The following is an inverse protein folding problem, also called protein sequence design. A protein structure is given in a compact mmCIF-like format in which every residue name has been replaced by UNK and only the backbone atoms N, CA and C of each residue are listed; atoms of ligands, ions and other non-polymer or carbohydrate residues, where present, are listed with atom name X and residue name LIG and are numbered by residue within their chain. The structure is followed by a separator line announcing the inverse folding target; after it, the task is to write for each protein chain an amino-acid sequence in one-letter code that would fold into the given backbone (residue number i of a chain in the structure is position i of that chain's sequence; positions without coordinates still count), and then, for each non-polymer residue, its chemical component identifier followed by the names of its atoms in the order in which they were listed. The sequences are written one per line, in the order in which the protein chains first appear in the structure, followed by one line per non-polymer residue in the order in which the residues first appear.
data_IF_210122882130
#
_entry.id   IF_210122882130
#
_cell.length_a   1.000
_cell.length_b   1.000
_cell.length_c   1.000
_cell.angle_alpha   90.00
_cell.angle_beta   90.00
_cell.angle_gamma   90.00
#
_symmetry.space_group_name_H-M   'P 1'
#
loop_
_entity.id
_entity.type
_entity.pdbx_description
1 polymer ?
#
# COMPACT_ATOMS: atom_id res chain seq x y z
N UNK A 1 1.82 -8.05 -24.14
CA UNK A 1 0.53 -7.47 -23.63
C UNK A 1 1.16 -6.13 -22.60
N UNK A 2 1.20 -5.29 -22.67
CA UNK A 2 1.38 -4.16 -21.74
C UNK A 2 1.62 -4.91 -20.61
N UNK A 3 2.63 -3.90 -20.16
CA UNK A 3 2.88 -4.06 -18.41
C UNK A 3 1.83 -3.35 -17.55
N UNK A 4 1.08 -4.06 -16.45
CA UNK A 4 0.90 -3.47 -15.35
C UNK A 4 1.05 -1.83 -14.92
N UNK A 5 0.51 -1.22 -14.88
CA UNK A 5 0.88 -0.17 -13.83
C UNK A 5 0.41 -0.34 -12.32
N UNK A 6 1.31 0.23 -11.64
CA UNK A 6 1.00 0.15 -10.10
C UNK A 6 1.43 1.21 -9.95
N UNK A 7 0.41 2.20 -9.21
CA UNK A 7 0.48 3.83 -8.51
C UNK A 7 0.64 3.21 -7.26
N UNK A 8 1.91 3.88 -6.23
CA UNK A 8 2.01 3.56 -4.75
C UNK A 8 1.48 4.88 -4.28
N UNK A 9 0.43 4.81 -3.64
CA UNK A 9 0.26 6.68 -3.14
C UNK A 9 0.81 6.35 -1.38
N UNK A 10 2.24 7.62 -1.66
CA UNK A 10 3.04 7.48 -0.15
C UNK A 10 4.27 6.86 -0.45
N UNK A 11 5.34 7.66 -0.60
CA UNK A 11 6.98 7.33 -0.70
C UNK A 11 7.39 7.10 0.47
N UNK A 12 7.14 7.22 1.83
CA UNK A 12 7.77 6.84 3.01
C UNK A 12 8.05 5.28 2.86
N UNK A 13 8.53 4.73 3.77
CA UNK A 13 9.41 3.46 4.38
C UNK A 13 8.93 2.14 3.36
N UNK A 14 7.36 2.13 4.05
CA UNK A 14 6.43 1.39 3.45
C UNK A 14 6.34 1.26 1.55
N UNK A 15 6.30 2.24 1.27
CA UNK A 15 5.94 2.75 -0.20
C UNK A 15 6.94 2.60 -1.40
N UNK A 16 8.64 2.56 -0.42
CA UNK A 16 9.75 2.41 -1.35
C UNK A 16 9.61 1.26 -0.94
N UNK A 17 9.60 1.06 0.06
CA UNK A 17 9.89 -1.40 0.08
C UNK A 17 9.01 -1.58 -0.57
N UNK A 18 7.59 -1.27 -0.83
CA UNK A 18 7.06 -1.58 -2.13
C UNK A 18 7.42 -1.59 -3.52
N UNK A 19 7.80 -0.33 -3.94
CA UNK A 19 8.38 -0.23 -5.26
C UNK A 19 9.31 -1.08 -5.49
N UNK A 20 10.58 -1.04 -4.17
CA UNK A 20 11.57 -2.01 -4.66
C UNK A 20 11.42 -3.39 -4.76
N UNK A 21 10.36 -4.05 -3.81
CA UNK A 21 9.47 -5.38 -4.36
C UNK A 21 8.84 -5.49 -5.44
N UNK A 22 8.04 -4.42 -5.99
CA UNK A 22 7.58 -4.80 -7.35
C UNK A 22 8.37 -4.90 -8.33
N UNK A 23 9.46 -4.44 -8.33
CA UNK A 23 11.20 -4.09 -9.39
C UNK A 23 11.49 -5.16 -9.90
N UNK A 24 12.07 -5.78 -8.30
CA UNK A 24 12.95 -7.25 -7.87
C UNK A 24 11.78 -8.53 -8.13
N UNK A 25 10.72 -8.50 -8.23
CA UNK A 25 9.42 -9.51 -8.93
C UNK A 25 8.74 -9.29 -10.08
N UNK A 26 9.29 -8.33 -10.81
CA UNK A 26 8.83 -7.78 -11.97
C UNK A 26 7.47 -7.68 -11.78
N UNK A 27 6.91 -6.98 -11.04
CA UNK A 27 5.37 -7.32 -11.19
C UNK A 27 4.64 -6.37 -12.57
N UNK A 28 5.48 -4.94 -12.64
CA UNK A 28 4.80 -4.39 -13.09
C UNK A 28 5.57 -2.64 -13.10
N UNK A 29 5.21 -1.97 -13.74
CA UNK A 29 6.13 -0.29 -14.19
C UNK A 29 5.03 0.18 -12.72
N UNK A 30 5.88 1.41 -12.07
CA UNK A 30 5.63 1.52 -10.42
C UNK A 30 5.83 3.30 -11.14
N UNK A 31 4.74 3.65 -10.42
CA UNK A 31 4.49 5.54 -10.18
C UNK A 31 4.08 5.50 -8.65
N UNK A 32 5.74 6.16 -8.26
CA UNK A 32 6.02 6.18 -6.54
C UNK A 32 5.39 7.76 -6.47
N UNK A 33 4.19 8.37 -6.01
CA UNK A 33 3.70 9.33 -5.38
C UNK A 33 4.03 9.41 -3.82
N UNK A 34 4.39 10.78 -3.61
CA UNK A 34 4.46 11.55 -2.34
C UNK A 34 4.12 12.75 -2.81
N UNK A 35 3.92 13.41 -1.22
CA UNK A 35 3.38 15.22 -1.36
C UNK A 35 5.00 16.00 -1.31
N UNK A 36 6.07 15.20 -0.67
CA UNK A 36 7.32 15.70 -0.39
C UNK A 36 8.29 15.98 -1.69
N UNK A 37 8.26 16.83 -2.06
CA UNK A 37 8.72 17.40 -3.13
C UNK A 37 10.48 16.28 -3.32
N UNK A 38 11.07 15.91 -4.23
CA UNK A 38 12.55 15.24 -4.51
C UNK A 38 12.17 14.13 -3.37
N UNK A 39 11.50 13.59 -2.71
CA UNK A 39 11.55 12.07 -2.16
C UNK A 39 11.15 11.25 -2.72
N UNK A 40 9.97 11.25 -3.50
CA UNK A 40 9.44 10.02 -4.38
C UNK A 40 10.63 9.86 -5.62
N UNK A 41 11.17 11.19 -6.40
CA UNK A 41 12.00 10.84 -7.69
C UNK A 41 13.13 10.59 -7.23
N UNK A 42 13.66 11.24 -6.06
CA UNK A 42 15.15 10.05 -5.60
C UNK A 42 14.93 8.79 -4.79
N UNK A 43 13.98 8.51 -4.39
CA UNK A 43 13.44 7.06 -4.30
C UNK A 43 13.59 6.13 -5.90
N UNK A 44 12.96 6.55 -6.54
CA UNK A 44 12.30 5.87 -8.11
C UNK A 44 13.88 5.75 -8.77
N UNK A 45 14.90 6.82 -8.83
CA UNK A 45 15.88 7.14 -9.36
C UNK A 45 16.94 5.86 -8.73
N UNK A 46 17.04 6.00 -7.54
CA UNK A 46 17.83 4.54 -6.94
C UNK A 46 17.52 3.51 -7.24
N UNK A 47 16.10 3.54 -7.08
CA UNK A 47 15.74 1.80 -7.68
C UNK A 47 15.84 1.36 -9.08
N UNK A 48 15.67 2.50 -9.89
CA UNK A 48 15.82 2.38 -11.28
C UNK A 48 17.56 2.05 -11.83
N UNK A 49 18.55 2.89 -10.69
CA UNK A 49 19.55 2.83 -11.42
C UNK A 49 20.42 1.42 -10.47
N UNK A 50 19.42 0.94 -9.56
CA UNK A 50 20.25 -0.95 -8.96
C UNK A 50 19.22 -2.33 -10.47
N UNK A 51 18.71 -1.14 -11.46
CA UNK A 51 18.27 -2.29 -12.21
C UNK A 51 18.89 -3.38 -12.69
N UNK A 52 20.24 -2.22 -13.78
CA UNK A 52 21.08 -2.88 -15.00
C UNK A 52 21.94 -4.19 -13.57
N UNK A 53 22.22 -4.26 -12.22
CA UNK A 53 23.02 -4.93 -11.65
C UNK A 53 21.57 -5.83 -10.76
N UNK A 54 20.50 -5.75 -10.33
CA UNK A 54 19.75 -6.49 -10.10
C UNK A 54 19.03 -7.36 -11.06
N UNK A 55 19.10 -6.84 -12.15
CA UNK A 55 18.29 -7.74 -13.80
C UNK A 55 16.84 -7.50 -13.99
N UNK A 56 16.15 -6.63 -12.84
CA UNK A 56 15.25 -5.71 -13.29
C UNK A 56 14.81 -4.84 -14.20
N UNK A 57 13.35 -5.19 -15.78
CA UNK A 57 13.40 -4.31 -16.33
C UNK A 57 12.20 -3.65 -16.13
N UNK A 58 11.76 -2.90 -14.83
CA UNK A 58 10.50 -2.39 -14.78
C UNK A 58 11.09 -1.02 -15.01
N UNK A 59 9.97 0.27 -15.05
CA UNK A 59 10.04 1.78 -15.47
C UNK A 59 9.61 2.14 -13.85
N UNK A 60 10.22 2.66 -13.11
CA UNK A 60 9.83 3.22 -11.68
C UNK A 60 9.52 5.02 -12.53
N UNK A 61 8.81 5.51 -11.90
CA UNK A 61 8.63 6.73 -11.49
C UNK A 61 8.14 7.39 -10.44
N UNK A 62 9.23 8.50 -9.98
CA UNK A 62 8.79 9.25 -8.59
C UNK A 62 7.98 10.53 -8.82
N UNK A 63 6.71 11.09 -8.76
CA UNK A 63 6.36 12.23 -8.82
C UNK A 63 5.89 13.02 -7.78
N UNK A 64 4.74 13.70 -7.37
CA UNK A 64 4.02 14.65 -7.23
C UNK A 64 2.82 14.93 -7.50
N UNK A 65 2.67 14.37 -8.67
CA UNK A 65 1.53 15.06 -9.59
C UNK A 65 0.81 13.55 -9.53
N UNK A 66 -0.71 13.55 -9.14
CA UNK A 66 -2.23 12.62 -9.30
C UNK A 66 -2.24 12.10 -10.75
N UNK A 67 -1.85 12.91 -11.88
CA UNK A 67 -1.94 12.80 -13.61
C UNK A 67 -1.20 11.40 -13.59
N UNK A 68 -0.07 11.91 -13.25
CA UNK A 68 0.77 10.87 -13.31
C UNK A 68 0.54 9.12 -12.92
N UNK A 69 -0.63 9.53 -12.25
CA UNK A 69 -0.96 8.08 -11.78
C UNK A 69 -2.29 7.26 -12.40
N UNK A 70 -2.65 7.98 -13.50
CA UNK A 70 -3.28 7.78 -14.46
C UNK A 70 -3.38 6.30 -15.48
N UNK A 71 -4.68 6.21 -15.04
CA UNK A 71 -4.41 4.51 -16.14
C UNK A 71 -3.60 3.31 -15.14
N UNK A 72 -3.34 3.38 -13.84
CA UNK A 72 -2.85 2.54 -13.30
C UNK A 72 -4.29 1.10 -12.39
N UNK A 73 -3.42 -0.18 -12.87
CA UNK A 73 -4.13 -1.21 -12.71
C UNK A 73 -4.63 -1.51 -11.86
N UNK A 74 -3.64 -1.39 -11.01
CA UNK A 74 -3.42 -1.19 -9.04
C UNK A 74 -3.14 -0.01 -8.70
N UNK A 75 -3.85 0.63 -7.16
CA UNK A 75 -3.26 1.61 -6.64
C UNK A 75 -3.27 1.22 -5.38
N UNK A 76 -1.63 1.16 -4.56
CA UNK A 76 -1.45 0.42 -3.31
C UNK A 76 -1.69 1.89 -2.38
N UNK A 77 -2.34 2.48 -1.25
CA UNK A 77 -2.39 3.82 -0.77
C UNK A 77 -1.95 3.17 0.41
N UNK A 78 -0.50 3.54 0.96
CA UNK A 78 0.54 3.86 2.05
C UNK A 78 0.12 5.51 3.04
N UNK A 79 -0.02 6.36 2.02
CA UNK A 79 -0.34 7.68 2.46
C UNK A 79 -1.20 7.46 3.86
N UNK A 80 -0.36 8.63 4.65
CA UNK A 80 -1.42 8.54 5.95
C UNK A 80 -0.08 8.98 7.04
N UNK A 81 -0.15 9.80 8.59
CA UNK A 81 0.71 9.72 9.18
C UNK A 81 0.16 8.21 10.18
N UNK A 82 1.37 8.25 10.94
CA UNK A 82 1.80 7.45 12.19
C UNK A 82 0.90 8.24 13.09
N UNK A 83 0.64 7.26 14.32
CA UNK A 83 0.16 7.99 15.41
C UNK A 83 1.14 8.55 15.74
N UNK A 84 1.32 9.66 16.87
CA UNK A 84 2.08 10.45 17.44
C UNK A 84 2.21 10.39 18.68
N UNK A 85 3.43 10.45 19.75
CA UNK A 85 3.07 10.53 21.22
C UNK A 85 1.55 11.43 21.56
N UNK A 86 1.18 11.61 22.18
CA UNK A 86 0.04 12.46 23.13
C UNK A 86 -0.85 12.48 21.80
N UNK A 87 -1.06 11.60 20.28
CA UNK A 87 -2.10 11.86 20.05
C UNK A 87 -3.57 10.65 20.36
N UNK A 88 -4.83 11.03 19.96
CA UNK A 88 -5.63 10.41 20.16
C UNK A 88 -6.16 9.28 19.00
N UNK A 89 -6.89 8.58 19.26
CA UNK A 89 -7.50 7.16 18.35
C UNK A 89 -8.29 8.25 17.33
N UNK A 90 -9.16 9.35 17.76
CA UNK A 90 -10.41 9.92 16.87
C UNK A 90 -9.14 11.28 16.55
N UNK A 91 -8.19 11.80 17.10
CA UNK A 91 -7.54 12.90 16.05
C UNK A 91 -6.49 11.89 14.89
N UNK A 92 -5.94 10.66 15.11
CA UNK A 92 -5.45 9.87 14.09
C UNK A 92 -6.49 9.84 13.06
N UNK A 93 -7.54 9.23 13.34
CA UNK A 93 -8.31 9.19 12.47
C UNK A 93 -9.33 9.86 11.54
N UNK A 94 -9.04 11.22 11.91
CA UNK A 94 -9.33 12.49 11.08
C UNK A 94 -8.50 12.62 10.58
N UNK A 95 -7.15 12.66 10.84
CA UNK A 95 -6.23 13.11 9.99
C UNK A 95 -6.27 12.43 8.79
N UNK A 96 -6.21 11.09 9.09
CA UNK A 96 -5.72 10.11 8.21
C UNK A 96 -7.45 10.04 7.04
N UNK A 97 -8.49 10.61 7.69
CA UNK A 97 -9.93 10.62 6.85
C UNK A 97 -9.75 11.39 6.19
N UNK A 98 -8.88 12.57 6.57
CA UNK A 98 -8.95 13.70 5.42
C UNK A 98 -7.77 13.27 4.23
N UNK A 99 -6.72 12.72 4.41
CA UNK A 99 -5.78 12.20 3.49
C UNK A 99 -6.09 11.05 2.56
N UNK A 100 -6.49 10.26 3.09
CA UNK A 100 -7.12 8.74 2.49
C UNK A 100 -8.73 9.89 1.62
N UNK A 101 -9.64 10.65 1.88
CA UNK A 101 -10.50 11.23 0.63
C UNK A 101 -9.78 12.00 0.17
N UNK A 102 -8.73 12.69 -0.10
CA UNK A 102 -8.32 13.33 -0.73
C UNK A 102 -7.22 12.10 -1.73
N UNK A 103 -6.71 11.31 -1.47
CA UNK A 103 -6.43 10.22 -2.49
C UNK A 103 -7.58 9.48 -3.08
N UNK A 104 -8.73 9.13 -2.20
CA UNK A 104 -9.96 8.93 -3.34
C UNK A 104 -10.41 9.34 -4.13
N UNK A 105 -10.72 10.42 -4.08
CA UNK A 105 -10.98 11.71 -5.27
C UNK A 105 -9.91 11.72 -6.44
N UNK A 106 -8.59 11.47 -6.00
CA UNK A 106 -7.77 11.41 -6.93
C UNK A 106 -7.92 10.45 -7.91
N UNK A 107 -8.20 8.54 -7.29
CA UNK A 107 -7.73 7.87 -7.42
C UNK A 107 -8.95 7.71 -8.51
N UNK A 108 -10.33 8.08 -7.76
CA UNK A 108 -11.56 8.20 -9.01
C UNK A 108 -11.30 8.94 -10.29
N UNK A 109 -10.77 10.25 -9.83
CA UNK A 109 -10.46 11.29 -11.59
C UNK A 109 -9.32 10.36 -12.37
N UNK A 110 -8.59 9.47 -11.78
CA UNK A 110 -7.31 9.57 -12.66
C UNK A 110 -6.85 7.85 -12.86
N UNK A 111 -7.53 7.03 -12.15
CA UNK A 111 -7.65 5.91 -12.29
C UNK A 111 -8.75 4.68 -11.74
N UNK A 112 -10.22 5.17 -12.24
CA UNK A 112 -11.41 4.69 -11.94
C UNK A 112 -11.68 3.30 -12.25
N UNK A 113 -11.00 2.82 -13.41
CA UNK A 113 -10.52 1.27 -13.19
C UNK A 113 -9.68 0.39 -12.64
N UNK A 114 -8.71 1.33 -11.34
CA UNK A 114 -7.87 0.28 -10.61
C UNK A 114 -8.56 -0.90 -9.84
N UNK A 115 -7.81 -1.68 -9.32
CA UNK A 115 -7.85 -2.61 -8.18
C UNK A 115 -7.21 -1.52 -6.60
N UNK A 116 -7.64 -1.09 -6.02
CA UNK A 116 -7.36 -0.46 -4.92
C UNK A 116 -6.70 -1.40 -3.27
N UNK A 117 -5.59 -1.38 -2.97
CA UNK A 117 -5.32 -1.67 -1.45
C UNK A 117 -4.73 -0.97 -0.65
N UNK A 118 -5.67 -0.49 0.64
CA UNK A 118 -4.94 0.71 1.95
C UNK A 118 -4.76 -0.10 2.87
N UNK A 119 -3.65 0.21 3.03
CA UNK A 119 -2.59 0.21 4.21
C UNK A 119 -2.91 1.16 5.35
N UNK A 120 -3.16 2.19 5.34
CA UNK A 120 -3.44 3.18 5.82
C UNK A 120 -4.36 2.85 6.69
N UNK A 121 -3.87 3.09 8.17
CA UNK A 121 -4.30 3.19 9.87
C UNK A 121 -5.36 3.84 9.49
N UNK A 122 -6.61 4.24 11.04
CA UNK A 122 -7.14 2.81 11.18
C UNK A 122 -7.77 2.20 10.14
N UNK A 123 -6.94 0.69 9.66
CA UNK A 123 -7.54 0.11 8.56
C UNK A 123 -8.75 -0.18 7.77
N UNK A 124 -10.09 -0.39 8.57
CA UNK A 124 -11.14 -1.16 8.83
C UNK A 124 -11.74 -0.03 8.14
N UNK A 125 -11.63 1.63 8.71
CA UNK A 125 -12.57 3.15 8.69
C UNK A 125 -11.50 3.47 7.18
N UNK A 126 -10.59 3.51 6.98
CA UNK A 126 -10.24 4.25 5.48
C UNK A 126 -10.46 2.81 4.51
N UNK A 127 -10.45 1.75 4.93
CA UNK A 127 -11.05 1.11 3.49
C UNK A 127 -12.59 1.65 3.10
N UNK A 128 -13.35 1.41 4.26
CA UNK A 128 -14.33 1.80 4.37
C UNK A 128 -14.69 3.37 3.44
N UNK A 129 -14.11 4.20 4.02
CA UNK A 129 -13.89 5.80 3.01
C UNK A 129 -13.53 5.72 1.80
N UNK A 130 -12.40 4.96 1.31
CA UNK A 130 -11.82 4.47 0.32
C UNK A 130 -12.90 4.01 -0.68
N UNK A 131 -13.92 3.19 -0.31
CA UNK A 131 -14.79 2.30 -1.26
C UNK A 131 -15.76 3.72 -1.44
N UNK A 132 -16.51 4.59 -0.61
CA UNK A 132 -17.60 5.15 -0.78
C UNK A 132 -17.18 6.34 -1.33
N UNK A 133 -15.88 6.91 -1.22
CA UNK A 133 -15.00 8.21 -2.26
C UNK A 133 -15.18 7.93 -3.23
N UNK A 134 -14.53 6.71 -3.91
CA UNK A 134 -14.24 6.54 -5.08
C UNK A 134 -15.29 6.24 -5.77
N UNK A 135 -16.45 5.28 -5.04
CA UNK A 135 -17.56 4.64 -5.67
C UNK A 135 -17.13 3.57 -6.56
N UNK A 136 -16.11 3.11 -6.28
CA UNK A 136 -15.74 1.56 -7.26
C UNK A 136 -16.21 0.66 -6.45
N UNK A 137 -16.74 -0.55 -7.44
CA UNK A 137 -16.94 -1.94 -6.74
C UNK A 137 -16.13 -2.40 -5.61
N UNK A 138 -17.21 -3.38 -4.44
CA UNK A 138 -16.72 -3.05 -3.42
C UNK A 138 -15.35 -4.22 -3.62
N UNK A 139 -15.64 -5.71 -4.16
CA UNK A 139 -14.41 -6.28 -4.61
C UNK A 139 -12.84 -5.61 -5.53
N UNK A 140 -13.25 -4.50 -5.99
CA UNK A 140 -11.99 -3.60 -6.24
C UNK A 140 -11.15 -2.51 -4.90
N UNK A 141 -12.27 -2.88 -3.73
CA UNK A 141 -11.25 -1.73 -2.80
C UNK A 141 -11.17 -3.00 -1.34
N UNK A 142 -9.90 -3.05 -1.35
CA UNK A 142 -9.36 -4.23 -0.05
C UNK A 142 -7.81 -3.27 0.66
N UNK A 143 -8.56 -3.58 2.14
CA UNK A 143 -7.56 -3.99 3.13
C UNK A 143 -6.35 -4.87 2.95
N UNK A 144 -5.02 -4.11 3.54
CA UNK A 144 -4.32 -5.34 4.26
C UNK A 144 -4.55 -6.32 4.93
N UNK A 145 -5.44 -5.94 6.10
CA UNK A 145 -6.21 -6.86 7.25
C UNK A 145 -5.53 -7.91 7.12
N UNK A 146 -5.51 -8.86 8.19
CA UNK A 146 -5.33 -9.98 8.82
C UNK A 146 -3.89 -10.71 8.37
N UNK A 147 -3.52 -10.09 6.92
CA UNK A 147 -2.18 -11.01 6.12
C UNK A 147 -1.25 -10.97 6.87
N UNK A 148 -0.90 -9.64 7.78
CA UNK A 148 0.04 -9.56 8.60
C UNK A 148 0.23 -10.48 9.79
N UNK A 149 -0.93 -10.23 9.88
CA UNK A 149 -1.30 -10.57 12.02
C UNK A 149 -1.12 -12.38 11.43
N UNK A 150 -1.88 -12.58 10.31
CA UNK A 150 -1.93 -14.47 10.20
C UNK A 150 -0.32 -14.82 10.07
N UNK A 151 1.09 -14.03 9.42
CA UNK A 151 1.78 -14.19 8.94
C UNK A 151 2.74 -14.59 10.36
N UNK A 152 2.71 -13.32 11.45
CA UNK A 152 2.97 -13.37 12.83
C UNK A 152 2.67 -14.26 13.72
N UNK A 153 1.24 -14.64 13.24
CA UNK A 153 0.40 -15.86 14.06
C UNK A 153 0.95 -17.51 13.72
N UNK A 154 1.30 -17.65 12.35
CA UNK A 154 1.83 -18.61 11.84
C UNK A 154 3.50 -18.78 12.37
N UNK A 155 4.51 -17.71 12.43
CA UNK A 155 5.48 -17.66 12.37
C UNK A 155 5.58 -17.61 14.31
N UNK A 156 5.38 -17.83 14.88
CA UNK A 156 4.90 -17.88 16.45
C UNK A 156 4.74 -19.54 16.98
N UNK A 157 3.48 -19.93 15.95
CA UNK A 157 3.01 -21.35 15.88
C UNK A 157 4.86 -22.02 15.14
N UNK A 158 4.95 -21.90 14.42
CA UNK A 158 6.35 -22.31 13.95
C UNK A 158 7.13 -22.55 14.76
N UNK A 159 7.82 -21.47 15.49
CA UNK A 159 8.77 -21.35 16.50
C UNK A 159 8.51 -22.50 17.71
N UNK A 160 7.44 -22.42 17.85
CA UNK A 160 7.16 -22.78 19.53
C UNK A 160 6.86 -24.47 18.73
N UNK A 161 6.84 -24.71 17.80
CA UNK A 161 6.30 -26.25 17.51
C UNK A 161 7.48 -26.93 16.76
N UNK A 162 8.45 -25.73 16.72
CA UNK A 162 9.94 -26.54 15.90
C UNK A 162 9.79 -26.94 14.76
N UNK A 163 8.92 -26.24 13.70
CA UNK A 163 8.51 -26.82 12.31
C UNK A 163 9.14 -25.26 11.43
N UNK A 164 8.48 -25.89 10.28
CA UNK A 164 8.84 -25.24 9.18
C UNK A 164 7.53 -23.88 9.17
N UNK A 165 7.96 -23.15 9.08
CA UNK A 165 6.99 -21.86 8.97
C UNK A 165 5.93 -22.14 7.58
N UNK A 166 6.53 -22.63 6.55
CA UNK A 166 5.68 -23.45 5.66
C UNK A 166 4.62 -24.66 5.76
N UNK A 167 5.06 -25.18 6.63
CA UNK A 167 4.12 -26.51 7.01
C UNK A 167 3.10 -25.56 8.34
N UNK A 168 3.05 -24.58 8.38
CA UNK A 168 2.14 -23.86 9.46
C UNK A 168 0.88 -23.33 8.88
N UNK A 169 -0.18 -23.76 8.62
CA UNK A 169 -1.33 -23.11 7.92
C UNK A 169 -2.29 -23.01 9.54
N UNK A 170 -2.11 -21.54 9.38
CA UNK A 170 -3.53 -20.33 10.34
C UNK A 170 -3.71 -18.87 9.84
N UNK A 171 -5.23 -18.44 10.05
CA UNK A 171 -5.38 -17.70 9.89
C UNK A 171 -6.50 -16.45 11.18
N UNK A 172 -5.94 -15.44 11.10
CA UNK A 172 -6.62 -14.60 11.79
C UNK A 172 -7.45 -13.32 11.01
N UNK A 173 -8.19 -13.40 11.38
CA UNK A 173 -9.89 -12.74 10.89
C UNK A 173 -10.12 -11.10 11.64
N UNK A 174 -11.45 -10.77 11.49
CA UNK A 174 -11.78 -9.87 12.06
C UNK A 174 -11.31 -8.29 12.07
N UNK A 175 -11.97 -7.49 12.45
CA UNK A 175 -11.59 -5.82 12.36
C UNK A 175 -10.02 -5.79 12.92
N UNK A 176 -9.09 -4.87 12.24
CA UNK A 176 -7.92 -4.55 12.25
C UNK A 176 -7.50 -4.42 13.72
N UNK A 177 -7.30 -5.33 14.84
CA UNK A 177 -6.39 -4.34 16.00
C UNK A 177 -6.50 -5.60 17.19
N UNK A 178 -6.79 -4.73 18.30
CA UNK A 178 -6.45 -5.93 19.60
C UNK A 178 -7.72 -7.07 19.72
N UNK A 179 -8.32 -6.57 19.21
CA UNK A 179 -10.04 -7.94 18.92
C UNK A 179 -9.75 -9.05 17.77
N UNK A 180 -8.91 -8.71 17.10
CA UNK A 180 -8.93 -10.17 16.26
C UNK A 180 -9.11 -11.31 16.93
N UNK A 181 -9.54 -12.42 15.69
CA UNK A 181 -9.72 -13.47 16.09
C UNK A 181 -9.17 -14.71 15.47
#
# INVERSE_FOLDING_TARGET
MARKKIALVGGGMIGGTLAHLCALKGLGDVVLFDVIEGLPQGKALDLLEAGPIEGYDVHLRGTNDYADVRGADVCIVTAGVPRKPGMSRDDLLGINAKIVGTVADNIKAYAPAAFVIVLTNPLDAMVTLMKERTGLPKERVVGMAGVLDSSRYRTFLAEALHVSVTSVQAMVLGGHGDDMV
#
